data_IF_723873843180
#
_entry.id   IF_723873843180
#
_cell.length_a   1.000
_cell.length_b   1.000
_cell.length_c   1.000
_cell.angle_alpha   90.00
_cell.angle_beta   90.00
_cell.angle_gamma   90.00
#
_symmetry.space_group_name_H-M   'P 1'
#
loop_
_entity.id
_entity.type
_entity.pdbx_description
1 polymer ?
#
# COMPACT_ATOMS: atom_id res chain seq x y z
N UNK A 1 22.69 33.08 -19.69
CA UNK A 1 20.83 33.99 -19.42
C UNK A 1 19.48 32.80 -19.88
N UNK A 2 19.49 32.18 -20.88
CA UNK A 2 18.67 31.95 -21.78
C UNK A 2 17.94 30.38 -20.91
N UNK A 3 19.33 29.41 -20.36
CA UNK A 3 18.95 28.21 -19.43
C UNK A 3 17.80 28.80 -17.97
N UNK A 4 18.15 29.60 -17.77
CA UNK A 4 17.46 30.49 -16.54
C UNK A 4 16.52 30.88 -17.10
N UNK A 5 15.62 31.37 -18.10
CA UNK A 5 14.44 31.67 -18.51
C UNK A 5 13.70 29.80 -19.12
N UNK A 6 14.15 29.15 -19.37
CA UNK A 6 13.43 28.15 -19.44
C UNK A 6 12.99 27.38 -18.49
N UNK A 7 13.61 27.86 -17.11
CA UNK A 7 13.24 27.13 -16.33
C UNK A 7 11.70 27.59 -15.48
N UNK A 8 12.14 29.46 -15.62
CA UNK A 8 10.64 29.48 -15.41
C UNK A 8 9.31 29.90 -16.07
N UNK A 9 9.49 28.94 -16.66
CA UNK A 9 8.24 28.59 -18.13
C UNK A 9 7.69 27.90 -18.09
N UNK A 10 8.28 26.49 -17.32
CA UNK A 10 7.14 25.43 -17.39
C UNK A 10 6.18 25.41 -16.26
N UNK A 11 4.85 25.91 -16.75
CA UNK A 11 3.98 25.68 -15.85
C UNK A 11 3.86 24.28 -15.45
N UNK A 12 3.93 23.88 -14.16
CA UNK A 12 3.95 22.53 -13.89
C UNK A 12 2.30 22.46 -13.82
N UNK A 13 1.88 21.09 -14.60
CA UNK A 13 0.66 20.65 -15.09
C UNK A 13 0.22 20.38 -13.57
N UNK A 14 -1.64 20.09 -13.35
CA UNK A 14 -2.28 19.92 -12.15
C UNK A 14 -1.67 18.15 -11.96
N UNK A 15 -1.41 17.25 -12.55
CA UNK A 15 -0.94 16.07 -12.68
C UNK A 15 0.50 16.07 -12.19
N UNK A 16 1.41 16.48 -12.23
CA UNK A 16 2.57 17.11 -12.08
C UNK A 16 2.75 17.37 -10.82
N UNK A 17 1.91 18.19 -10.08
CA UNK A 17 1.69 18.91 -9.33
C UNK A 17 0.83 17.40 -8.17
N UNK A 18 -0.17 17.17 -8.51
CA UNK A 18 -0.19 15.38 -7.85
C UNK A 18 0.57 14.84 -7.17
N UNK A 19 1.41 14.44 -8.32
CA UNK A 19 2.49 13.33 -8.15
C UNK A 19 3.32 14.35 -7.29
N UNK A 20 4.35 15.34 -7.24
CA UNK A 20 4.84 15.74 -6.16
C UNK A 20 3.82 15.40 -4.83
N UNK A 21 2.52 16.09 -4.99
CA UNK A 21 1.67 16.23 -3.49
C UNK A 21 1.62 14.49 -2.90
N UNK A 22 1.82 13.42 -3.80
CA UNK A 22 1.87 12.13 -3.53
C UNK A 22 3.45 11.59 -2.66
N UNK A 23 4.41 12.38 -3.60
CA UNK A 23 5.27 11.65 -3.11
C UNK A 23 5.62 12.62 -1.45
N UNK A 24 5.57 13.91 -1.34
CA UNK A 24 5.08 14.31 0.06
C UNK A 24 4.31 14.00 1.14
N UNK A 25 2.72 13.45 0.85
CA UNK A 25 1.97 11.90 1.43
C UNK A 25 3.22 10.89 1.74
N UNK A 26 3.89 10.47 1.07
CA UNK A 26 4.25 9.05 1.61
C UNK A 26 5.88 9.70 1.88
N UNK A 27 6.45 10.73 1.85
CA UNK A 27 7.34 10.80 3.01
C UNK A 27 6.92 11.54 3.79
N UNK A 28 5.92 11.75 4.56
CA UNK A 28 5.30 12.47 5.28
C UNK A 28 4.47 11.28 6.20
N UNK A 29 4.25 10.42 5.51
CA UNK A 29 3.68 8.98 6.24
C UNK A 29 4.99 7.81 7.11
N UNK A 30 5.77 8.30 6.20
CA UNK A 30 7.17 7.54 6.12
C UNK A 30 7.74 7.83 7.42
N UNK A 31 8.08 9.07 7.38
CA UNK A 31 8.60 10.12 8.54
C UNK A 31 7.46 9.83 9.77
N UNK A 32 6.16 9.73 9.65
CA UNK A 32 5.76 9.99 10.83
C UNK A 32 5.26 8.57 11.60
N UNK A 33 5.78 7.00 10.77
CA UNK A 33 6.06 6.11 11.21
C UNK A 33 7.64 6.03 11.98
N UNK A 34 8.44 6.69 11.46
CA UNK A 34 9.68 6.59 12.28
C UNK A 34 9.92 7.10 13.38
N UNK A 35 9.26 8.70 13.07
CA UNK A 35 8.81 9.55 14.92
C UNK A 35 8.03 8.99 15.83
N UNK A 36 7.01 7.69 15.55
CA UNK A 36 7.13 6.83 16.36
C UNK A 36 7.33 5.14 16.73
N UNK A 37 8.37 5.19 16.03
CA UNK A 37 9.25 4.16 16.56
C UNK A 37 10.06 4.59 17.41
N UNK A 38 10.71 5.93 17.25
CA UNK A 38 11.49 6.78 17.85
C UNK A 38 10.87 6.99 19.59
N UNK A 39 9.61 7.40 19.27
CA UNK A 39 9.08 8.35 20.46
C UNK A 39 8.69 7.02 21.47
N UNK A 40 8.34 5.87 20.81
CA UNK A 40 7.12 5.09 21.79
C UNK A 40 8.03 3.61 22.10
N UNK A 41 9.43 3.67 21.63
CA UNK A 41 10.29 2.24 21.59
C UNK A 41 9.58 1.03 21.03
N UNK A 42 10.13 0.05 20.94
CA UNK A 42 9.69 -1.35 20.41
C UNK A 42 8.47 -1.68 20.62
N UNK A 43 8.35 -1.77 21.99
CA UNK A 43 7.17 -2.70 22.28
C UNK A 43 5.56 -2.03 22.11
N UNK A 44 5.55 -0.38 22.28
CA UNK A 44 4.32 -0.13 21.92
C UNK A 44 4.42 0.32 20.60
N UNK A 45 5.73 0.56 19.75
CA UNK A 45 5.30 1.21 18.29
C UNK A 45 5.11 -0.69 17.55
N UNK A 46 5.35 -1.70 18.18
CA UNK A 46 4.73 -2.67 17.88
C UNK A 46 3.05 -2.47 17.36
N UNK A 47 2.32 -2.36 18.78
CA UNK A 47 1.26 -2.26 18.45
C UNK A 47 0.52 -0.71 17.66
N UNK A 48 1.06 0.83 17.42
CA UNK A 48 0.95 1.22 16.82
C UNK A 48 0.97 0.48 15.23
N UNK A 49 2.33 -0.39 15.00
CA UNK A 49 2.72 -0.92 13.36
C UNK A 49 1.08 -1.86 13.30
N UNK A 50 0.84 -2.37 13.62
CA UNK A 50 -0.61 -3.05 13.67
C UNK A 50 -1.85 -2.36 13.13
N UNK A 51 -1.92 -1.15 13.97
CA UNK A 51 -2.88 -0.44 13.71
C UNK A 51 -2.45 0.36 11.95
N UNK A 52 -1.28 0.74 11.63
CA UNK A 52 -0.77 1.05 10.55
C UNK A 52 -0.90 -0.37 9.00
N UNK A 53 -0.54 -0.75 9.91
CA UNK A 53 -0.46 -2.22 8.52
C UNK A 53 -2.23 -2.99 8.89
N UNK A 54 -3.14 -2.78 9.57
CA UNK A 54 -4.54 -2.66 9.54
C UNK A 54 -4.56 -1.34 8.48
N UNK A 55 -4.31 -0.54 8.56
CA UNK A 55 -4.68 0.71 7.27
C UNK A 55 -4.28 0.47 6.20
N UNK A 56 -3.43 -0.01 6.18
CA UNK A 56 -2.67 -0.99 4.81
C UNK A 56 -3.85 -1.53 4.11
N UNK A 57 -3.82 -2.44 4.79
CA UNK A 57 -4.87 -3.65 4.58
C UNK A 57 -6.02 -3.14 3.91
N UNK A 58 -6.81 -2.44 4.74
CA UNK A 58 -7.83 -1.56 4.22
C UNK A 58 -7.82 -0.11 3.49
N UNK A 59 -6.95 -0.03 3.07
CA UNK A 59 -6.21 1.02 2.02
C UNK A 59 -6.43 0.45 0.20
N UNK A 60 -5.84 -1.08 0.69
CA UNK A 60 -6.19 -1.84 -0.88
C UNK A 60 -7.03 -2.26 -0.83
N UNK A 61 -8.66 -2.85 -0.10
CA UNK A 61 -9.81 -2.65 -0.23
C UNK A 61 -10.35 -1.47 -0.40
N UNK A 62 -10.08 -0.34 -0.14
CA UNK A 62 -10.94 0.38 -0.37
C UNK A 62 -10.26 0.85 -1.60
N UNK A 63 -9.05 1.28 -1.88
CA UNK A 63 -8.83 1.48 -3.45
C UNK A 63 -9.47 0.94 -4.14
N UNK A 64 -9.57 -0.35 -4.56
CA UNK A 64 -10.68 -0.93 -5.62
C UNK A 64 -11.88 0.02 -5.78
N UNK A 65 -13.13 0.87 -4.38
CA UNK A 65 -13.40 1.31 -4.70
C UNK A 65 -13.18 2.77 -5.59
N UNK A 66 -11.99 3.51 -4.88
CA UNK A 66 -11.29 4.49 -5.37
C UNK A 66 -10.94 3.95 -7.05
N UNK A 67 -10.55 3.05 -7.29
CA UNK A 67 -10.15 2.92 -8.78
C UNK A 67 -11.32 2.79 -9.97
N UNK A 68 -12.66 1.89 -9.50
CA UNK A 68 -14.02 1.34 -9.76
C UNK A 68 -14.03 3.06 -9.94
N UNK A 69 -14.61 4.06 -9.01
CA UNK A 69 -15.30 4.94 -9.23
C UNK A 69 -14.68 6.05 -10.51
N UNK A 70 -12.90 5.99 -10.02
CA UNK A 70 -12.47 6.93 -11.27
C UNK A 70 -12.56 6.33 -12.73
N UNK A 71 -12.55 5.41 -12.82
CA UNK A 71 -12.64 4.75 -14.43
C UNK A 71 -14.04 4.96 -14.61
N UNK A 72 -15.30 4.49 -13.89
CA UNK A 72 -16.55 4.74 -14.79
C UNK A 72 -17.27 6.38 -14.20
N UNK A 73 -16.45 6.99 -13.62
CA UNK A 73 -16.78 8.22 -13.59
C UNK A 73 -16.88 9.28 -15.27
N UNK A 74 -15.57 8.37 -16.09
CA UNK A 74 -14.90 8.54 -17.52
C UNK A 74 -16.17 8.07 -18.23
N UNK A 75 -16.92 6.86 -17.84
CA UNK A 75 -17.66 6.66 -18.60
C UNK A 75 -19.15 6.54 -18.28
N UNK A 76 -19.59 6.91 -17.62
CA UNK A 76 -21.00 7.14 -17.06
C UNK A 76 -21.44 9.14 -17.32
N UNK A 77 -22.15 9.97 -17.70
CA UNK A 77 -22.47 10.91 -17.83
C UNK A 77 -23.58 11.67 -17.54
N UNK A 78 -24.13 12.70 -16.79
CA UNK A 78 -25.43 13.46 -16.51
C UNK A 78 -26.09 12.77 -15.18
N UNK A 79 -27.03 12.29 -15.23
CA UNK A 79 -27.81 11.33 -14.52
C UNK A 79 -27.56 10.29 -13.57
N UNK A 80 -26.59 9.16 -15.06
CA UNK A 80 -26.43 8.24 -14.95
C UNK A 80 -24.88 7.98 -14.33
N UNK A 81 -24.48 9.05 -14.07
CA UNK A 81 -23.56 9.15 -13.55
C UNK A 81 -23.51 9.57 -11.50
N UNK A 82 -24.48 10.39 -11.65
CA UNK A 82 -24.86 10.40 -10.19
C UNK A 82 -25.21 9.59 -9.51
N UNK A 83 -26.17 8.52 -10.44
CA UNK A 83 -26.80 6.97 -9.89
C UNK A 83 -25.62 5.86 -9.94
N UNK A 84 -25.13 6.10 -10.65
CA UNK A 84 -23.76 5.08 -10.28
C UNK A 84 -22.99 5.45 -9.07
N UNK A 85 -22.76 6.93 -8.69
CA UNK A 85 -21.87 7.20 -7.28
C UNK A 85 -22.55 7.05 -6.61
N UNK A 86 -23.72 7.52 -6.09
CA UNK A 86 -24.43 7.23 -5.21
C UNK A 86 -25.11 5.67 -4.60
N UNK A 87 -24.83 4.60 -5.83
CA UNK A 87 -24.64 2.80 -5.40
C UNK A 87 -23.71 2.65 -5.03
N UNK A 88 -22.48 2.89 -5.44
CA UNK A 88 -20.79 3.15 -4.65
C UNK A 88 -21.08 3.46 -3.95
N UNK A 89 -21.24 4.88 -3.35
CA UNK A 89 -21.49 5.14 -2.23
C UNK A 89 -21.76 4.63 -0.88
N UNK A 90 -22.73 4.24 -1.29
CA UNK A 90 -24.11 3.34 -0.27
C UNK A 90 -23.68 2.11 -0.15
N UNK A 91 -22.71 0.90 -1.42
CA UNK A 91 -22.18 -0.50 -1.04
C UNK A 91 -20.59 -0.01 -0.58
N UNK A 92 -19.97 1.07 -1.04
CA UNK A 92 -18.80 1.64 0.13
C UNK A 92 -19.17 1.78 1.73
N UNK A 93 -20.30 2.47 2.16
CA UNK A 93 -20.98 2.58 2.95
C UNK A 93 -20.78 1.47 4.00
N UNK A 94 -21.95 0.53 3.46
CA UNK A 94 -22.23 -0.76 3.58
C UNK A 94 -21.17 -1.53 4.19
N UNK A 95 -20.05 -1.88 3.21
CA UNK A 95 -18.69 -2.58 3.47
C UNK A 95 -17.97 -2.50 4.61
N UNK A 96 -17.35 -0.70 4.61
CA UNK A 96 -16.98 -0.25 5.48
C UNK A 96 -17.85 -0.23 7.05
N UNK A 97 -19.30 -0.21 6.85
CA UNK A 97 -19.81 -0.40 8.49
C UNK A 97 -19.77 -1.76 8.57
N UNK A 98 -20.00 -3.18 7.51
CA UNK A 98 -19.78 -4.49 8.34
C UNK A 98 -18.22 -4.48 8.50
N UNK A 99 -17.36 -4.30 7.81
CA UNK A 99 -16.02 -4.52 8.23
C UNK A 99 -15.88 -3.69 9.64
N UNK A 100 -15.88 -2.30 9.83
CA UNK A 100 -15.87 -1.65 11.16
C UNK A 100 -16.53 -2.80 12.20
N UNK A 101 -17.91 -2.96 12.04
CA UNK A 101 -18.83 -3.39 13.06
C UNK A 101 -17.98 -5.21 13.13
N UNK A 102 -17.26 -5.87 12.26
CA UNK A 102 -16.49 -7.00 12.63
C UNK A 102 -15.25 -7.00 13.66
N UNK A 103 -14.58 -6.06 13.16
CA UNK A 103 -13.63 -5.18 13.90
C UNK A 103 -13.66 -4.83 15.29
N UNK A 104 -14.87 -4.14 15.53
CA UNK A 104 -14.94 -3.75 16.60
C UNK A 104 -15.86 -5.11 17.83
N UNK A 105 -16.69 -5.85 16.99
CA UNK A 105 -17.12 -7.25 17.78
C UNK A 105 -15.85 -8.00 18.60
N UNK A 106 -14.84 -8.32 17.13
CA UNK A 106 -13.85 -8.93 17.55
C UNK A 106 -12.53 -8.52 18.18
N UNK A 107 -12.81 -7.06 18.63
CA UNK A 107 -11.74 -6.63 19.06
C UNK A 107 -10.76 -7.26 19.98
N UNK A 108 -11.43 -7.95 21.04
CA UNK A 108 -10.84 -8.43 21.97
C UNK A 108 -9.81 -10.00 21.89
N UNK A 109 -10.66 -10.63 20.70
CA UNK A 109 -10.38 -11.77 19.80
C UNK A 109 -8.98 -11.06 19.10
N UNK A 110 -8.89 -9.81 18.31
CA UNK A 110 -7.94 -9.31 17.91
C UNK A 110 -6.73 -8.80 18.65
N UNK A 111 -7.26 -8.34 20.11
CA UNK A 111 -5.80 -7.86 20.87
C UNK A 111 -5.54 -9.41 21.34
N UNK A 112 -5.89 -10.56 21.44
CA UNK A 112 -4.96 -11.81 22.10
C UNK A 112 -4.54 -12.20 20.78
N UNK A 113 -5.43 -12.07 19.68
CA UNK A 113 -4.09 -12.71 18.66
C UNK A 113 -3.15 -11.70 18.52
N UNK A 114 -2.86 -10.78 18.28
CA UNK A 114 -1.87 -9.69 18.30
C UNK A 114 -1.22 -9.16 19.18
N UNK A 115 -1.74 -9.90 20.29
CA UNK A 115 -0.76 -9.53 22.10
C UNK A 115 -0.61 -8.23 21.73
N UNK A 116 -1.62 -7.46 21.85
CA UNK A 116 -1.73 -6.13 21.97
C UNK A 116 -2.03 -5.59 23.35
N UNK A 117 -1.25 -4.51 23.25
CA UNK A 117 -1.98 -3.83 25.07
C UNK A 117 -3.71 -3.24 25.43
N UNK A 118 -4.52 -3.51 24.24
CA UNK A 118 -5.63 -2.68 24.49
C UNK A 118 -7.07 -3.15 23.02
N UNK A 119 -7.77 -3.93 23.46
CA UNK A 119 -8.65 -4.07 22.53
C UNK A 119 -9.19 -2.43 22.35
N UNK A 120 -9.58 -1.57 22.94
CA UNK A 120 -9.91 -0.47 22.66
C UNK A 120 -9.19 0.22 21.79
N UNK A 121 -7.85 0.09 21.10
CA UNK A 121 -6.98 0.44 20.23
C UNK A 121 -8.09 -0.05 18.59
N UNK A 122 -8.73 -1.03 18.30
CA UNK A 122 -8.98 -1.53 17.73
C UNK A 122 -10.83 -1.28 17.57
N UNK A 123 -11.04 -1.08 18.12
CA UNK A 123 -12.65 -0.36 18.60
C UNK A 123 -12.61 1.20 17.76
N UNK A 124 -11.49 1.92 18.48
CA UNK A 124 -11.19 3.24 17.68
C UNK A 124 -11.15 3.27 16.16
N UNK A 125 -10.56 2.26 15.94
CA UNK A 125 -9.77 1.83 14.38
C UNK A 125 -10.89 1.64 13.70
N UNK A 126 -12.10 0.57 14.33
CA UNK A 126 -13.03 0.33 13.84
C UNK A 126 -14.26 1.27 13.31
N UNK A 127 -14.23 2.21 14.23
CA UNK A 127 -14.96 3.62 13.95
C UNK A 127 -15.01 4.44 12.55
N UNK A 128 -13.76 4.20 12.39
CA UNK A 128 -13.01 5.03 11.41
C UNK A 128 -13.17 4.31 10.18
N UNK A 129 -13.68 3.20 10.05
CA UNK A 129 -13.87 2.22 8.65
C UNK A 129 -14.79 2.99 7.98
N UNK A 130 -15.79 3.09 7.89
CA UNK A 130 -16.71 3.87 7.43
C UNK A 130 -16.44 4.72 6.77
N UNK A 131 -15.95 5.97 7.03
CA UNK A 131 -15.26 6.89 6.56
C UNK A 131 -14.10 6.97 5.48
N UNK A 132 -13.21 5.97 6.18
CA UNK A 132 -12.06 5.70 5.36
C UNK A 132 -12.63 5.09 3.52
N UNK A 133 -13.68 4.02 3.58
CA UNK A 133 -14.60 3.76 2.28
C UNK A 133 -15.11 4.58 1.92
N UNK A 134 -15.93 6.17 2.08
CA UNK A 134 -16.16 6.86 1.96
C UNK A 134 -15.49 7.75 1.24
N UNK A 135 -14.30 7.79 1.91
CA UNK A 135 -12.88 9.14 1.52
C UNK A 135 -12.62 8.43 -0.15
N UNK A 136 -12.59 6.82 0.08
CA UNK A 136 -11.91 6.56 -1.08
C UNK A 136 -13.10 6.25 -2.51
N UNK A 137 -14.56 6.40 -2.16
CA UNK A 137 -15.10 7.12 -3.23
C UNK A 137 -14.98 8.08 -3.70
N UNK A 138 -14.67 9.24 -3.04
CA UNK A 138 -14.73 10.55 -3.35
C UNK A 138 -13.34 10.98 -4.16
N UNK A 139 -12.04 10.08 -3.24
CA UNK A 139 -10.73 10.27 -4.19
C UNK A 139 -11.04 9.38 -5.21
N UNK A 140 -11.90 8.82 -5.67
CA UNK A 140 -11.98 8.22 -7.12
C UNK A 140 -13.07 9.22 -8.11
N UNK A 141 -13.99 9.80 -7.41
CA UNK A 141 -14.57 11.13 -8.26
C UNK A 141 -13.68 11.87 -8.40
N UNK A 142 -12.94 12.43 -7.90
CA UNK A 142 -12.02 13.70 -8.28
C UNK A 142 -10.87 13.24 -9.17
N UNK A 143 -10.25 11.67 -8.67
CA UNK A 143 -9.68 11.05 -10.34
C UNK A 143 -10.41 10.92 -11.04
N UNK A 144 -11.32 10.73 -11.72
CA UNK A 144 -12.06 10.33 -13.00
C UNK A 144 -12.46 11.49 -13.30
N UNK A 145 -12.57 12.91 -13.21
CA UNK A 145 -12.93 14.16 -13.35
C UNK A 145 -11.58 14.83 -13.38
N UNK A 146 -10.13 14.35 -12.97
CA UNK A 146 -9.23 15.02 -13.20
C UNK A 146 -8.45 16.34 -12.50
N UNK A 147 -9.74 16.39 -11.02
CA UNK A 147 -9.82 17.43 -10.49
C UNK A 147 -9.00 17.10 -9.13
N UNK A 148 -7.21 16.73 -9.90
CA UNK A 148 -6.30 16.58 -8.74
C UNK A 148 -5.87 17.46 -8.11
N UNK A 149 -6.01 18.85 -8.19
CA UNK A 149 -6.12 19.50 -7.22
C UNK A 149 -6.79 19.54 -5.67
N UNK A 150 -7.86 19.10 -5.27
CA UNK A 150 -8.71 18.86 -4.56
C UNK A 150 -8.59 16.74 -3.98
N UNK A 151 -8.08 16.21 -5.43
CA UNK A 151 -8.04 14.56 -4.55
C UNK A 151 -5.93 15.36 -3.85
N UNK A 152 -5.16 16.30 -3.89
CA UNK A 152 -4.26 16.11 -3.05
C UNK A 152 -4.38 16.66 -2.14
N UNK A 153 -5.37 17.66 -1.91
CA UNK A 153 -5.94 18.14 -0.74
C UNK A 153 -6.48 17.41 0.19
N UNK A 154 -7.03 15.70 0.01
CA UNK A 154 -7.44 15.15 0.90
C UNK A 154 -6.66 13.99 0.86
N UNK A 155 -5.52 13.80 0.26
CA UNK A 155 -4.02 13.34 0.98
C UNK A 155 -3.50 13.92 2.37
N UNK A 156 -3.39 14.61 1.34
CA UNK A 156 -2.41 15.86 2.47
C UNK A 156 -3.22 16.12 3.90
N UNK A 157 -4.17 16.02 3.66
CA UNK A 157 -5.63 17.11 5.16
C UNK A 157 -5.40 15.15 6.07
N UNK A 158 -5.49 14.90 5.44
CA UNK A 158 -5.21 12.96 6.12
C UNK A 158 -3.99 12.94 6.28
N UNK A 159 -2.61 13.09 5.57
CA UNK A 159 -1.41 12.22 6.40
C UNK A 159 -1.07 13.93 7.65
N UNK A 160 -1.11 15.02 7.10
CA UNK A 160 -1.11 16.05 7.94
C UNK A 160 -1.70 16.13 8.96
N UNK A 161 -3.26 15.94 9.55
CA UNK A 161 -3.76 15.63 10.25
C UNK A 161 -3.33 14.88 11.33
N UNK A 162 -3.19 13.60 10.51
CA UNK A 162 -2.64 12.05 10.78
C UNK A 162 -1.10 12.23 11.69
N UNK A 163 -0.34 12.97 11.58
CA UNK A 163 0.90 13.39 12.15
C UNK A 163 0.72 14.40 13.14
N UNK A 164 0.05 15.34 12.79
CA UNK A 164 0.26 16.75 13.66
C UNK A 164 -0.52 16.58 14.77
N UNK A 165 -2.04 15.52 14.95
CA UNK A 165 -2.84 15.13 16.05
C UNK A 165 -2.20 14.04 16.94
N UNK A 166 -1.56 12.68 15.61
CA UNK A 166 -0.81 12.06 17.25
C UNK A 166 0.01 12.81 17.59
N UNK A 167 0.97 13.39 16.89
CA UNK A 167 2.09 14.21 17.57
C UNK A 167 1.68 14.91 18.69
N UNK A 168 0.74 15.59 18.57
CA UNK A 168 0.18 16.69 19.35
C UNK A 168 -0.46 15.82 20.86
N UNK A 169 -0.92 15.05 20.24
CA UNK A 169 -1.63 14.49 21.69
C UNK A 169 -0.21 13.41 22.72
N UNK A 170 0.69 13.15 21.69
CA UNK A 170 1.68 12.44 22.46
C UNK A 170 2.40 13.51 23.03
N UNK A 171 3.07 14.54 22.29
CA UNK A 171 3.93 15.62 23.59
C UNK A 171 3.00 16.47 24.32
N UNK A 172 1.77 16.99 24.16
CA UNK A 172 0.78 17.37 25.17
C UNK A 172 0.57 17.01 26.12
N UNK A 173 -0.09 15.44 26.08
CA UNK A 173 -0.59 14.90 27.03
C UNK A 173 0.20 13.77 27.89
N UNK A 174 1.49 13.94 27.19
CA UNK A 174 2.15 12.73 27.43
C UNK A 174 2.01 11.64 27.41
N UNK A 175 1.13 11.23 26.64
CA UNK A 175 0.24 9.63 26.49
C UNK A 175 1.26 8.94 25.51
N UNK A 176 2.49 8.31 25.90
CA UNK A 176 2.78 7.01 24.62
C UNK A 176 2.00 5.83 24.81
N UNK A 177 0.79 6.03 23.90
CA UNK A 177 0.11 4.81 23.88
C UNK A 177 -0.03 4.64 22.20
N UNK A 178 -0.13 3.52 21.84
CA UNK A 178 -1.29 2.72 20.76
C UNK A 178 -2.22 3.46 20.64
N UNK A 179 -3.31 3.81 21.97
CA UNK A 179 -4.85 4.15 21.52
C UNK A 179 -4.77 5.67 21.53
N UNK A 180 -3.33 6.19 21.64
CA UNK A 180 -3.31 7.88 21.02
C UNK A 180 -3.20 7.29 19.27
N UNK A 181 -2.18 6.99 18.88
CA UNK A 181 -2.00 6.25 17.46
C UNK A 181 -3.48 6.11 16.52
N UNK A 182 -4.52 5.79 16.93
CA UNK A 182 -5.91 5.38 17.04
C UNK A 182 -6.65 5.95 16.99
N UNK A 183 -6.61 7.09 17.82
CA UNK A 183 -7.25 8.73 17.58
C UNK A 183 -6.61 9.28 16.76
N UNK A 184 -5.54 9.30 16.40
CA UNK A 184 -4.99 10.32 15.11
C UNK A 184 -5.29 9.62 14.05
N UNK A 185 -5.10 8.02 13.93
CA UNK A 185 -6.03 7.84 12.73
C UNK A 185 -7.42 8.03 12.58
N UNK A 186 -8.00 8.01 13.38
CA UNK A 186 -9.95 8.12 13.49
C UNK A 186 -9.93 9.76 13.14
N UNK A 187 -9.28 10.69 13.17
CA UNK A 187 -9.53 11.69 13.25
C UNK A 187 -8.67 12.00 12.33
N UNK A 188 -7.69 11.49 11.48
CA UNK A 188 -7.47 12.12 10.45
C UNK A 188 -7.81 10.92 9.10
N UNK A 189 -8.83 10.17 8.96
CA UNK A 189 -9.80 9.97 8.10
C UNK A 189 -11.33 11.05 8.24
N UNK A 190 -11.14 11.55 9.47
CA UNK A 190 -12.34 12.79 9.27
C UNK A 190 -11.38 13.76 8.45
N UNK A 191 -10.61 13.85 8.31
CA UNK A 191 -10.01 15.43 7.67
C UNK A 191 -9.45 14.77 6.13
N UNK A 192 -9.34 13.61 6.35
CA UNK A 192 -9.36 13.04 4.76
C UNK A 192 -10.81 12.59 3.64
N UNK A 193 -11.83 13.30 4.48
CA UNK A 193 -12.85 13.23 3.38
C UNK A 193 -13.02 14.98 2.87
N UNK A 194 -12.43 15.65 3.83
CA UNK A 194 -12.70 17.06 3.20
C UNK A 194 -11.38 17.17 1.78
N UNK A 195 -11.77 18.03 1.24
CA UNK A 195 -13.51 18.39 0.74
C UNK A 195 -14.38 17.73 0.27
N UNK A 196 -15.48 17.59 0.61
CA UNK A 196 -16.26 16.74 0.37
C UNK A 196 -17.86 17.12 0.24
N UNK A 197 -17.93 17.26 -1.39
CA UNK A 197 -19.05 17.99 -1.98
C UNK A 197 -20.42 17.15 -1.95
N UNK A 198 -20.91 17.49 -0.75
CA UNK A 198 -22.53 16.43 -0.30
C UNK A 198 -23.59 17.32 -1.65
N UNK A 199 -23.16 18.56 -1.98
CA UNK A 199 -24.26 18.83 -2.48
C UNK A 199 -25.23 18.01 -4.21
N UNK A 200 -23.86 16.72 -4.40
CA UNK A 200 -24.71 15.99 -5.15
C UNK A 200 -24.75 14.74 -5.24
N UNK A 201 -24.89 14.10 -3.65
CA UNK A 201 -25.30 12.76 -3.39
C UNK A 201 -27.40 12.47 -3.31
N UNK A 202 -27.93 12.48 -3.90
CA UNK A 202 -29.01 12.40 -4.08
C UNK A 202 -28.90 10.81 -3.73
N UNK A 203 -29.10 10.64 -2.67
CA UNK A 203 -29.16 9.14 -2.00
C UNK A 203 -31.01 8.55 -2.12
N UNK A 204 -31.74 9.72 -2.53
CA UNK A 204 -32.73 9.34 -2.52
C UNK A 204 -32.87 8.53 -4.40
N UNK A 205 -33.33 7.63 -4.03
CA UNK A 205 -33.43 6.62 -5.63
C UNK A 205 -32.41 6.34 -6.27
N UNK A 206 -31.49 5.20 -5.95
CA UNK A 206 -30.45 5.33 -7.41
C UNK A 206 -30.96 4.43 -8.57
N UNK A 207 -31.06 5.46 -9.53
CA UNK A 207 -31.95 4.73 -10.44
C UNK A 207 -31.32 3.18 -11.31
N UNK A 208 -31.73 3.11 -12.09
CA UNK A 208 -31.41 1.70 -12.53
C UNK A 208 -30.14 2.04 -13.33
N UNK A 209 -28.89 1.37 -13.78
CA UNK A 209 -27.87 1.66 -14.11
C UNK A 209 -28.15 0.31 -15.10
N UNK A 210 -27.72 0.66 -16.59
CA UNK A 210 -28.24 -0.41 -17.70
C UNK A 210 -27.09 -1.86 -17.44
N UNK A 211 -27.83 -3.12 -17.56
CA UNK A 211 -27.37 -4.15 -16.99
C UNK A 211 -25.56 -4.58 -17.84
N UNK A 212 -25.61 -4.06 -19.03
CA UNK A 212 -24.18 -4.34 -19.62
C UNK A 212 -22.81 -3.21 -18.80
N UNK A 213 -23.27 -1.92 -18.24
CA UNK A 213 -22.63 -1.60 -17.74
C UNK A 213 -22.25 -2.01 -16.25
N UNK A 214 -23.41 -2.12 -15.84
CA UNK A 214 -23.29 -3.14 -14.26
C UNK A 214 -22.15 -4.44 -14.27
N UNK A 215 -22.55 -4.89 -14.91
CA UNK A 215 -21.68 -6.29 -15.45
C UNK A 215 -20.50 -5.65 -15.69
N UNK A 216 -19.98 -4.78 -16.53
CA UNK A 216 -18.31 -4.13 -16.32
C UNK A 216 -18.00 -3.75 -14.89
N UNK A 217 -18.40 -2.97 -14.58
CA UNK A 217 -18.23 -2.28 -12.89
C UNK A 217 -18.14 -3.68 -12.08
N UNK A 218 -18.82 -4.53 -12.50
CA UNK A 218 -18.82 -5.64 -11.51
C UNK A 218 -17.37 -6.68 -11.92
N UNK A 219 -17.37 -6.68 -12.91
CA UNK A 219 -16.19 -7.51 -13.66
C UNK A 219 -14.80 -6.90 -13.28
N UNK A 220 -14.61 -5.43 -13.23
CA UNK A 220 -13.62 -4.65 -13.03
C UNK A 220 -13.48 -4.58 -11.14
N UNK A 221 -14.03 -4.31 -10.94
CA UNK A 221 -14.49 -4.80 -9.37
C UNK A 221 -13.64 -5.74 -9.18
N UNK A 222 -14.33 -7.49 -9.03
CA UNK A 222 -13.93 -7.96 -9.03
C UNK A 222 -12.63 -8.58 -9.32
N UNK A 223 -11.52 -8.04 -10.35
CA UNK A 223 -10.19 -7.88 -10.91
C UNK A 223 -9.42 -7.11 -9.95
N UNK A 224 -10.07 -5.87 -9.85
CA UNK A 224 -9.18 -5.21 -8.88
C UNK A 224 -9.20 -5.63 -7.77
N UNK A 225 -9.88 -5.95 -7.02
CA UNK A 225 -10.60 -6.75 -5.28
C UNK A 225 -9.47 -7.93 -5.68
N UNK A 226 -8.92 -8.89 -6.38
CA UNK A 226 -8.80 -9.83 -6.07
C UNK A 226 -7.23 -9.58 -6.37
N UNK A 227 -6.61 -8.75 -7.40
CA UNK A 227 -5.53 -8.07 -7.25
C UNK A 227 -5.19 -6.64 -5.63
N UNK A 228 -5.53 -6.65 -5.64
CA UNK A 228 -5.24 -5.84 -4.49
C UNK A 228 -5.24 -6.75 -3.12
N UNK A 229 -5.77 -7.79 -2.80
CA UNK A 229 -5.61 -8.82 -2.26
C UNK A 229 -4.54 -9.47 -1.92
N UNK A 230 -3.76 -9.79 -3.14
CA UNK A 230 -2.36 -10.48 -3.48
C UNK A 230 -1.26 -9.45 -2.80
N UNK A 231 -1.62 -8.35 -3.04
CA UNK A 231 -1.01 -7.16 -2.27
C UNK A 231 -0.74 -7.24 -1.03
N UNK A 232 -1.94 -7.20 -0.56
CA UNK A 232 -1.96 -6.95 1.24
C UNK A 232 -1.41 -8.84 1.57
N UNK A 233 -1.58 -9.37 0.68
CA UNK A 233 -0.98 -10.84 1.63
C UNK A 233 0.66 -11.08 1.46
N UNK A 234 1.06 -10.21 0.55
CA UNK A 234 2.79 -10.16 0.11
C UNK A 234 3.43 -9.50 1.08
N UNK A 235 2.76 -7.99 0.79
CA UNK A 235 3.52 -7.08 1.41
C UNK A 235 3.24 -7.05 3.00
N UNK A 236 1.90 -7.25 3.60
CA UNK A 236 1.80 -6.72 4.90
C UNK A 236 1.46 -8.37 5.82
N UNK A 237 1.41 -9.60 5.48
CA UNK A 237 1.27 -10.56 6.18
C UNK A 237 1.96 -11.12 7.08
N UNK A 238 3.35 -10.59 7.22
CA UNK A 238 4.59 -10.72 7.92
C UNK A 238 4.55 -9.88 9.33
N UNK A 239 4.44 -8.40 9.07
CA UNK A 239 3.93 -7.59 10.13
C UNK A 239 3.05 -8.51 10.83
N UNK A 240 2.13 -8.51 10.58
CA UNK A 240 0.18 -9.68 11.09
C UNK A 240 1.37 -10.56 12.07
N UNK A 241 1.79 -11.83 11.17
CA UNK A 241 2.48 -12.87 11.87
C UNK A 241 3.25 -12.87 12.61
N UNK A 242 3.95 -11.66 12.79
CA UNK A 242 5.34 -11.53 13.45
C UNK A 242 4.59 -10.88 15.21
N UNK A 243 3.71 -10.46 14.60
CA UNK A 243 3.05 -9.83 15.74
C UNK A 243 2.22 -10.50 17.01
N UNK A 244 1.81 -11.96 16.15
CA UNK A 244 0.78 -12.94 16.37
C UNK A 244 1.64 -13.98 17.29
N UNK A 245 2.80 -13.96 16.94
CA UNK A 245 3.59 -15.09 17.22
C UNK A 245 4.94 -14.82 18.44
N UNK A 246 5.25 -13.42 17.90
CA UNK A 246 6.13 -13.18 18.80
C UNK A 246 6.05 -12.21 19.86
N UNK A 247 6.12 -12.18 20.72
CA UNK A 247 6.41 -10.42 21.80
C UNK A 247 6.36 -9.57 21.45
N UNK A 248 5.80 -8.10 22.18
CA UNK A 248 5.61 -7.22 21.79
C UNK A 248 6.90 -6.02 21.46
N UNK A 249 7.65 -6.60 21.71
CA UNK A 249 9.05 -6.02 21.65
C UNK A 249 9.83 -6.59 20.61
N UNK A 250 9.82 -8.05 20.25
CA UNK A 250 10.48 -8.20 18.88
C UNK A 250 9.47 -8.19 17.69
N UNK A 251 8.08 -8.04 18.12
CA UNK A 251 7.41 -7.63 16.78
C UNK A 251 8.06 -5.89 16.34
N UNK A 252 7.85 -5.11 17.23
CA UNK A 252 8.31 -4.00 17.18
C UNK A 252 9.49 -3.39 16.47
N UNK A 253 10.69 -4.65 17.02
CA UNK A 253 12.00 -4.36 16.09
C UNK A 253 11.88 -4.88 15.02
N UNK A 254 11.34 -6.36 14.38
CA UNK A 254 10.29 -6.81 13.36
C UNK A 254 10.04 -5.29 12.20
N UNK A 255 9.30 -4.63 12.78
CA UNK A 255 8.67 -3.75 12.36
C UNK A 255 9.34 -2.64 12.08
N UNK A 256 10.48 -2.43 12.59
CA UNK A 256 11.40 -1.40 12.36
C UNK A 256 11.92 -1.67 11.00
N UNK A 257 12.49 -3.25 11.03
CA UNK A 257 12.85 -3.44 10.10
C UNK A 257 12.24 -3.67 8.57
N UNK A 258 11.02 -4.06 9.09
CA UNK A 258 10.47 -4.04 7.94
C UNK A 258 9.90 -2.91 7.23
N UNK A 259 9.97 -2.02 8.16
CA UNK A 259 10.08 -0.14 7.37
C UNK A 259 10.61 0.16 6.74
N UNK A 260 12.22 0.26 6.97
CA UNK A 260 13.49 0.12 6.29
C UNK A 260 13.86 -0.78 5.13
N UNK A 261 13.29 -1.97 4.82
CA UNK A 261 13.71 -3.10 4.07
C UNK A 261 12.25 -2.92 2.78
N UNK A 262 11.17 -1.63 2.97
CA UNK A 262 10.31 -1.46 2.21
C UNK A 262 10.96 -0.38 1.08
N UNK A 263 11.43 0.36 1.29
CA UNK A 263 12.12 1.44 0.59
C UNK A 263 12.18 0.90 -0.66
N UNK A 264 12.96 -0.33 -1.21
CA UNK A 264 13.43 -0.55 -2.26
C UNK A 264 12.16 -1.22 -3.07
N UNK A 265 11.29 -1.50 -2.37
CA UNK A 265 10.21 -2.13 -3.25
C UNK A 265 9.04 -0.63 -3.75
N UNK A 266 9.09 0.62 -2.87
CA UNK A 266 8.68 1.61 -3.14
C UNK A 266 9.71 2.68 -4.11
N UNK A 267 10.79 2.40 -4.37
CA UNK A 267 11.65 3.08 -5.12
C UNK A 267 11.45 2.01 -6.50
N UNK A 268 10.89 0.60 -6.52
CA UNK A 268 10.66 0.06 -7.93
C UNK A 268 8.98 0.09 -8.35
N UNK A 269 7.97 0.49 -7.28
CA UNK A 269 7.25 1.15 -7.63
C UNK A 269 6.79 1.97 -8.76
N UNK A 270 7.85 3.00 -8.41
CA UNK A 270 8.19 4.24 -9.26
C UNK A 270 8.22 3.47 -10.91
N UNK A 271 9.39 2.65 -11.43
CA UNK A 271 9.59 1.77 -12.41
C UNK A 271 8.28 1.31 -12.96
N UNK A 272 8.09 0.53 -12.14
CA UNK A 272 6.88 0.05 -12.41
C UNK A 272 5.73 1.08 -13.67
N UNK A 273 5.13 2.30 -13.01
CA UNK A 273 4.37 3.36 -13.30
C UNK A 273 4.82 3.64 -14.74
N UNK A 274 6.00 3.91 -15.27
CA UNK A 274 6.58 3.72 -16.42
C UNK A 274 6.32 2.77 -17.24
N UNK A 275 6.93 1.61 -16.47
CA UNK A 275 6.84 0.23 -17.63
C UNK A 275 5.43 -0.12 -18.45
N UNK A 276 3.92 0.32 -17.29
CA UNK A 276 3.00 -0.20 -17.89
C UNK A 276 2.74 0.37 -19.06
N UNK A 277 3.07 1.67 -19.42
CA UNK A 277 1.88 2.54 -20.68
C UNK A 277 3.18 1.97 -21.46
N UNK A 278 4.17 2.22 -21.68
CA UNK A 278 5.38 2.26 -22.12
C UNK A 278 5.03 0.50 -22.70
N UNK A 279 5.09 -0.47 -22.24
CA UNK A 279 4.75 -1.66 -22.53
C UNK A 279 2.93 -1.66 -23.29
N UNK A 280 2.11 -1.50 -22.93
CA UNK A 280 1.07 -1.04 -23.54
C UNK A 280 1.10 -0.52 -24.95
N UNK A 281 1.93 0.53 -25.34
CA UNK A 281 1.91 1.17 -25.99
C UNK A 281 3.09 0.38 -27.30
N UNK A 282 4.16 -0.20 -26.53
CA UNK A 282 4.83 -1.24 -27.59
C UNK A 282 4.10 -1.90 -28.41
N UNK A 283 3.40 -2.58 -27.64
CA UNK A 283 2.39 -3.43 -28.10
C UNK A 283 1.30 -3.51 -28.97
N UNK A 284 0.77 -2.10 -28.61
CA UNK A 284 -0.26 -1.78 -29.66
C UNK A 284 0.18 -1.41 -31.42
N UNK A 285 1.83 -0.97 -31.10
CA UNK A 285 2.14 -0.69 -32.45
C UNK A 285 3.27 -2.31 -32.69
N UNK A 286 2.44 -3.33 -32.17
CA UNK A 286 3.51 -4.58 -32.85
C UNK A 286 4.91 -4.86 -32.66
N UNK A 287 5.75 -3.67 -31.41
CA UNK A 287 6.95 -3.70 -31.11
C UNK A 287 7.07 -4.80 -29.92
N UNK A 288 8.34 -5.23 -30.25
CA UNK A 288 9.00 -5.76 -29.15
C UNK A 288 9.15 -5.33 -27.69
N UNK A 289 8.77 -5.58 -26.76
CA UNK A 289 8.17 -5.25 -25.36
C UNK A 289 9.65 -6.15 -24.21
N UNK A 290 9.97 -7.06 -24.44
CA UNK A 290 10.96 -7.55 -23.79
C UNK A 290 12.66 -6.51 -23.35
N UNK A 291 13.03 -6.08 -24.66
CA UNK A 291 13.73 -5.08 -24.21
C UNK A 291 13.22 -3.97 -23.03
N UNK A 292 12.31 -3.36 -23.11
CA UNK A 292 11.75 -2.66 -22.04
C UNK A 292 11.83 -3.23 -20.54
N UNK A 293 10.95 -4.56 -20.68
CA UNK A 293 11.24 -4.90 -19.10
C UNK A 293 12.52 -5.32 -18.95
N UNK A 294 13.54 -5.80 -19.38
CA UNK A 294 15.33 -6.07 -18.80
C UNK A 294 15.90 -4.58 -18.54
N UNK A 295 15.53 -3.48 -19.25
CA UNK A 295 15.96 -2.13 -19.36
C UNK A 295 15.41 -2.09 -17.38
N UNK A 296 14.32 -2.33 -17.30
CA UNK A 296 13.48 -1.82 -15.98
C UNK A 296 14.04 -2.90 -14.70
N UNK A 297 14.27 -3.73 -15.71
CA UNK A 297 14.54 -4.96 -14.39
C UNK A 297 16.29 -4.72 -13.85
N UNK A 298 17.15 -4.29 -14.53
CA UNK A 298 18.07 -3.87 -14.74
C UNK A 298 18.59 -2.49 -13.41
N UNK A 299 17.46 -1.68 -13.76
CA UNK A 299 17.19 -0.50 -13.09
C UNK A 299 16.52 -0.98 -11.39
N UNK A 300 15.80 -1.94 -11.20
CA UNK A 300 15.71 -2.13 -10.17
C UNK A 300 16.60 -2.94 -9.55
N UNK A 301 16.83 -3.71 -10.37
CA UNK A 301 18.40 -5.00 -9.61
C UNK A 301 19.50 -4.02 -9.08
N UNK A 302 19.96 -3.50 -10.00
CA UNK A 302 20.67 -2.35 -9.40
C UNK A 302 20.51 -1.56 -8.39
N UNK A 303 19.17 -0.79 -8.14
CA UNK A 303 19.00 -0.66 -6.95
C UNK A 303 19.11 -1.14 -5.43
N UNK A 304 18.10 -2.65 -5.92
CA UNK A 304 18.01 -3.73 -4.48
C UNK A 304 19.33 -4.01 -4.60
N UNK A 305 20.46 -4.28 -5.29
CA UNK A 305 21.76 -4.50 -5.12
C UNK A 305 22.51 -3.09 -4.27
N UNK A 306 22.34 -1.93 -4.40
CA UNK A 306 23.17 -0.69 -3.80
C UNK A 306 22.57 -0.77 -2.25
N UNK A 307 21.22 -1.24 -1.84
CA UNK A 307 20.54 -0.73 -0.87
C UNK A 307 21.28 -1.88 0.05
N UNK A 308 20.93 -3.11 -0.61
CA UNK A 308 21.46 -4.66 0.19
C UNK A 308 22.61 -4.28 0.41
N UNK A 309 23.56 -3.76 -0.23
CA UNK A 309 25.35 -3.12 -0.13
C UNK A 309 25.46 -2.23 1.11
N UNK A 310 24.26 -0.83 0.93
CA UNK A 310 24.56 -0.16 1.97
C UNK A 310 24.37 -0.60 3.39
N UNK A 311 23.00 -1.73 3.54
CA UNK A 311 22.59 -2.05 4.48
C UNK A 311 23.33 -3.17 5.26
N UNK A 312 24.01 -4.27 4.40
CA UNK A 312 25.09 -4.85 4.67
C UNK A 312 26.64 -3.77 5.22
N UNK A 313 27.16 -2.92 4.43
CA UNK A 313 28.23 -2.10 5.21
C UNK A 313 27.94 -1.46 6.07
N UNK A 314 26.92 -0.89 6.69
CA UNK A 314 26.48 -0.16 7.58
C UNK A 314 24.92 -0.17 8.54
N UNK A 315 24.73 -1.01 8.55
CA UNK A 315 23.53 -1.59 9.23
C UNK A 315 23.02 -1.23 10.43
N UNK A 316 24.02 -0.64 11.56
CA UNK A 316 23.83 -0.60 12.57
C UNK A 316 23.59 1.24 12.67
N UNK A 317 24.70 1.94 11.98
CA UNK A 317 24.27 3.61 11.44
C UNK A 317 22.75 3.86 10.71
N UNK A 318 22.38 3.06 10.39
CA UNK A 318 20.94 2.83 9.37
C UNK A 318 19.83 2.53 10.47
N UNK A 319 20.43 1.79 11.61
CA UNK A 319 19.20 1.45 12.33
C UNK A 319 19.40 2.36 13.40
N UNK A 320 20.49 2.79 13.98
CA UNK A 320 20.66 4.16 14.89
C UNK A 320 19.93 5.62 14.52
N UNK A 321 20.44 5.89 12.74
CA UNK A 321 19.90 7.04 12.72
C UNK A 321 18.56 7.06 12.06
N UNK A 322 17.92 5.99 11.75
CA UNK A 322 16.32 5.68 11.39
C UNK A 322 15.56 5.57 12.80
N UNK A 323 15.95 5.02 13.54
CA UNK A 323 15.19 4.60 14.88
C UNK A 323 15.42 4.52 16.10
N UNK A 324 16.67 4.44 16.18
CA UNK A 324 17.68 4.57 17.51
C UNK A 324 18.24 3.26 18.11
N UNK A 325 18.79 3.43 19.05
CA UNK A 325 19.98 2.03 19.43
C UNK A 325 18.65 1.18 20.28
N UNK A 326 17.65 1.60 20.59
CA UNK A 326 17.08 0.56 21.18
C UNK A 326 16.14 -0.54 19.94
N UNK A 327 16.45 -0.61 19.03
CA UNK A 327 16.21 -1.80 17.85
C UNK A 327 18.06 -2.25 17.11
N UNK A 328 18.56 -1.83 17.69
CA UNK A 328 20.20 -2.14 17.42
C UNK A 328 20.00 -3.70 17.17
N UNK A 329 19.50 -4.41 17.79
CA UNK A 329 19.36 -6.06 17.81
C UNK A 329 19.08 -6.71 16.31
N UNK A 330 18.29 -5.75 15.72
CA UNK A 330 17.91 -5.98 13.97
C UNK A 330 18.98 -5.58 13.53
N UNK A 331 19.91 -5.31 13.53
CA UNK A 331 21.41 -4.91 12.09
C UNK A 331 21.61 -5.98 11.60
N UNK A 332 21.67 -7.77 11.71
CA UNK A 332 22.43 -8.85 11.57
C UNK A 332 21.04 -8.66 10.27
N UNK A 333 19.84 -8.39 10.56
CA UNK A 333 18.91 -9.00 9.77
C UNK A 333 18.52 -7.59 8.71
N UNK A 334 18.90 -6.66 8.63
CA UNK A 334 18.47 -5.81 7.64
C UNK A 334 18.95 -5.81 6.45
N UNK A 335 20.11 -6.28 5.72
CA UNK A 335 20.01 -6.43 4.57
C UNK A 335 19.77 -7.98 3.88
N UNK A 336 19.31 -8.58 4.96
CA UNK A 336 18.72 -10.45 4.54
C UNK A 336 16.91 -9.72 4.24
N UNK A 337 16.62 -8.87 5.23
CA UNK A 337 15.33 -8.09 4.75
C UNK A 337 15.01 -7.56 3.31
N UNK A 338 16.29 -6.66 3.04
CA UNK A 338 16.25 -5.76 2.08
C UNK A 338 16.75 -6.76 0.82
N UNK A 339 17.38 -7.87 1.12
CA UNK A 339 17.23 -8.84 0.15
C UNK A 339 16.19 -9.18 -0.06
N UNK A 340 15.57 -9.55 0.49
CA UNK A 340 13.82 -10.30 0.49
C UNK A 340 13.07 -9.42 -0.16
N UNK A 341 12.78 -7.99 0.26
CA UNK A 341 12.09 -6.93 -0.62
C UNK A 341 12.83 -6.27 -2.12
N UNK A 342 14.00 -6.69 -1.91
CA UNK A 342 14.28 -6.42 -3.38
C UNK A 342 14.10 -7.73 -4.59
N UNK A 343 14.14 -8.92 -3.93
CA UNK A 343 13.56 -10.12 -4.76
C UNK A 343 12.01 -9.80 -5.57
N UNK A 344 11.38 -9.64 -4.18
CA UNK A 344 10.39 -9.45 -4.10
C UNK A 344 10.17 -8.20 -5.83
N UNK A 345 10.40 -6.91 -5.58
CA UNK A 345 10.50 -5.65 -6.31
C UNK A 345 11.26 -6.59 -7.73
N UNK A 346 11.86 -7.14 -7.98
CA UNK A 346 12.06 -7.57 -9.16
C UNK A 346 10.86 -8.40 -10.26
N UNK A 347 10.93 -9.35 -8.96
CA UNK A 347 9.99 -10.62 -9.45
C UNK A 347 8.32 -9.94 -10.05
N UNK A 348 8.43 -8.68 -8.91
CA UNK A 348 6.45 -7.89 -9.47
C UNK A 348 6.71 -6.94 -10.65
N UNK A 349 8.17 -6.96 -11.48
CA UNK A 349 8.28 -6.40 -12.55
C UNK A 349 7.59 -6.85 -13.98
N UNK A 350 7.76 -8.50 -13.36
CA UNK A 350 7.63 -9.01 -14.65
C UNK A 350 5.71 -9.71 -14.50
N UNK A 351 5.21 -9.36 -13.14
CA UNK A 351 3.65 -9.73 -12.88
C UNK A 351 3.17 -8.66 -13.38
N UNK A 352 4.01 -7.23 -13.35
CA UNK A 352 2.83 -6.19 -14.16
C UNK A 352 3.36 -5.91 -15.43
N UNK A 353 4.48 -6.70 -16.11
CA UNK A 353 5.01 -7.05 -17.44
C UNK A 353 3.72 -7.41 -18.24
N UNK A 354 3.36 -8.54 -17.50
CA UNK A 354 2.21 -9.69 -18.27
C UNK A 354 0.74 -9.23 -17.84
N UNK A 355 0.65 -8.41 -16.82
CA UNK A 355 -0.33 -7.76 -16.74
C UNK A 355 -1.03 -6.42 -17.69
N UNK A 356 -0.27 -5.73 -18.11
CA UNK A 356 0.17 -4.98 -19.52
C UNK A 356 0.24 -5.53 -20.83
N UNK A 357 -0.06 -6.78 -20.92
CA UNK A 357 -0.30 -7.61 -21.79
C UNK A 357 -1.34 -8.56 -22.03
N UNK A 358 -2.43 -8.43 -21.04
CA UNK A 358 -3.52 -9.22 -20.24
C UNK A 358 -3.29 -10.61 -20.10
N UNK A 359 -2.42 -11.03 -19.54
CA UNK A 359 -1.84 -11.92 -19.01
C UNK A 359 -1.65 -12.28 -17.71
N UNK A 360 -2.89 -12.47 -16.94
CA UNK A 360 -2.66 -12.88 -15.54
C UNK A 360 -2.05 -14.16 -14.78
N UNK A 361 -1.28 -14.97 -15.57
CA UNK A 361 -1.23 -16.09 -15.14
C UNK A 361 0.52 -15.54 -13.70
N UNK A 362 1.00 -15.02 -14.43
CA UNK A 362 1.86 -14.02 -13.50
C UNK A 362 1.73 -13.86 -12.41
N UNK A 363 0.56 -12.73 -12.08
CA UNK A 363 -0.13 -12.37 -11.21
C UNK A 363 -0.68 -13.10 -9.66
N UNK A 364 -1.36 -14.51 -10.85
CA UNK A 364 -1.69 -15.97 -10.05
C UNK A 364 -0.56 -16.58 -9.13
N UNK A 365 0.74 -16.74 -10.11
CA UNK A 365 1.96 -17.01 -9.15
C UNK A 365 2.28 -16.23 -8.29
N UNK A 366 2.16 -14.59 -8.48
CA UNK A 366 2.54 -14.01 -7.46
C UNK A 366 1.54 -14.42 -5.89
N UNK A 367 0.25 -14.38 -5.99
CA UNK A 367 -0.35 -14.74 -5.10
C UNK A 367 -0.29 -16.18 -4.36
N UNK A 368 0.00 -17.20 -5.43
CA UNK A 368 -0.01 -18.38 -4.85
C UNK A 368 1.46 -18.15 -4.07
N UNK A 369 2.18 -17.24 -4.09
CA UNK A 369 3.84 -17.07 -3.35
C UNK A 369 3.41 -16.61 -2.30
N UNK A 370 2.22 -15.53 -2.13
CA UNK A 370 1.93 -14.58 -0.86
C UNK A 370 1.43 -15.73 -0.01
N UNK A 371 0.96 -16.58 -0.67
CA UNK A 371 0.14 -17.28 0.43
C UNK A 371 1.21 -18.63 1.13
N UNK A 372 2.00 -18.76 -0.03
CA UNK A 372 3.33 -19.63 0.54
C UNK A 372 4.43 -19.19 1.27
N UNK A 373 4.67 -18.10 1.24
CA UNK A 373 5.05 -16.81 2.51
C UNK A 373 4.27 -17.19 3.33
N UNK A 374 2.96 -16.93 4.03
CA UNK A 374 2.55 -17.11 4.88
C UNK A 374 2.45 -18.69 5.82
N UNK A 375 2.34 -19.68 4.78
CA UNK A 375 2.29 -20.85 5.16
C UNK A 375 4.00 -20.98 5.74
N UNK A 376 5.10 -20.97 5.04
CA UNK A 376 6.57 -21.04 5.72
C UNK A 376 6.53 -19.79 6.95
N UNK A 377 5.89 -18.37 6.98
CA UNK A 377 5.96 -18.01 8.22
C UNK A 377 5.14 -18.79 9.37
N UNK A 378 3.63 -19.44 9.26
CA UNK A 378 3.01 -20.44 10.16
C UNK A 378 4.34 -21.53 10.34
N UNK A 379 4.68 -21.83 9.53
CA UNK A 379 5.53 -23.36 10.19
C UNK A 379 6.68 -23.63 11.02
N UNK A 380 7.06 -22.06 10.75
CA UNK A 380 8.73 -21.86 10.84
C UNK A 380 9.14 -20.47 11.44
N UNK A 381 8.55 -20.37 12.46
CA UNK A 381 8.85 -19.15 13.05
C UNK A 381 9.18 -19.16 14.50
N UNK A 382 10.07 -19.91 14.81
CA UNK A 382 11.49 -20.21 16.48
C UNK A 382 12.04 -19.16 16.60
N UNK A 383 12.13 -18.09 15.35
CA UNK A 383 13.13 -16.59 15.57
C UNK A 383 12.79 -15.70 14.30
N UNK A 384 12.90 -14.34 14.68
CA UNK A 384 12.79 -13.52 13.83
C UNK A 384 13.73 -13.44 12.47
N UNK A 385 15.13 -14.35 12.65
CA UNK A 385 16.12 -14.39 11.59
C UNK A 385 15.35 -15.91 10.57
N UNK A 386 14.46 -16.75 11.45
CA UNK A 386 13.90 -18.02 10.66
C UNK A 386 12.84 -17.07 9.68
N UNK A 387 11.65 -16.18 10.16
CA UNK A 387 10.76 -15.34 9.18
C UNK A 387 11.73 -15.53 8.26
N UNK A 388 12.55 -13.92 8.45
CA UNK A 388 13.40 -13.38 7.06
C UNK A 388 13.55 -14.51 6.30
N UNK A 389 14.32 -15.90 7.01
CA UNK A 389 15.34 -16.67 5.46
C UNK A 389 14.06 -17.57 4.78
N UNK A 390 12.89 -17.41 5.43
CA UNK A 390 11.37 -17.96 4.92
C UNK A 390 10.95 -17.00 3.82
N UNK A 391 11.15 -15.57 3.88
CA UNK A 391 10.68 -14.97 3.18
C UNK A 391 11.73 -14.82 2.08
N UNK A 392 12.39 -14.41 2.11
CA UNK A 392 13.93 -15.22 1.59
C UNK A 392 13.59 -16.56 0.29
N UNK A 393 13.12 -17.16 0.98
CA UNK A 393 13.09 -18.67 0.19
C UNK A 393 12.10 -18.31 -0.78
N UNK A 394 10.75 -17.46 -0.35
CA UNK A 394 9.45 -17.68 -0.92
C UNK A 394 9.78 -16.30 -1.96
N UNK A 395 10.95 -15.42 -1.95
CA UNK A 395 10.30 -14.25 -2.76
C UNK A 395 12.09 -14.54 -4.21
N UNK A 396 12.74 -15.41 -3.31
CA UNK A 396 13.83 -16.47 -4.29
C UNK A 396 12.81 -17.39 -5.47
N UNK A 397 12.11 -18.19 -4.96
CA UNK A 397 11.39 -19.31 -5.71
C UNK A 397 10.37 -18.55 -6.72
N UNK A 398 9.52 -17.58 -6.21
CA UNK A 398 8.87 -16.57 -6.72
C UNK A 398 10.11 -16.01 -8.09
N UNK A 399 11.09 -15.50 -7.84
CA UNK A 399 11.31 -15.10 -8.90
C UNK A 399 12.28 -15.62 -9.96
N UNK A 400 12.58 -16.64 -9.52
CA UNK A 400 12.91 -17.93 -10.74
C UNK A 400 11.42 -18.71 -11.43
N UNK A 401 10.47 -18.74 -10.93
CA UNK A 401 8.91 -19.01 -11.52
C UNK A 401 9.06 -17.80 -12.76
N UNK A 402 8.96 -16.97 -12.23
CA UNK A 402 8.45 -15.63 -12.71
C UNK A 402 9.65 -15.30 -14.21
N UNK A 403 11.11 -15.56 -14.08
CA UNK A 403 11.75 -15.89 -14.99
C UNK A 403 11.62 -17.25 -15.74
N UNK A 404 11.73 -17.78 -15.68
CA UNK A 404 10.82 -19.49 -15.96
C UNK A 404 9.98 -19.66 -16.94
N UNK A 405 8.92 -18.63 -16.74
CA UNK A 405 7.92 -18.26 -17.09
C UNK A 405 8.17 -17.35 -18.60
N UNK A 406 8.92 -16.58 -17.83
CA UNK A 406 9.39 -15.55 -19.28
C UNK A 406 9.93 -16.16 -20.53
N UNK A 407 10.76 -17.17 -19.72
CA UNK A 407 11.67 -18.24 -20.85
C UNK A 407 10.57 -18.74 -21.81
N UNK A 408 9.87 -19.43 -20.94
CA UNK A 408 8.83 -19.83 -22.07
C UNK A 408 8.23 -19.76 -22.67
N UNK A 409 7.84 -18.71 -22.66
CA UNK A 409 6.70 -17.56 -23.07
C UNK A 409 7.46 -17.09 -24.40
N UNK A 410 8.56 -16.69 -24.03
CA UNK A 410 9.72 -16.16 -25.20
C UNK A 410 10.21 -16.75 -26.28
N UNK A 411 10.03 -18.27 -25.96
CA UNK A 411 10.69 -19.71 -26.44
C UNK A 411 9.20 -19.78 -27.77
N UNK A 412 8.12 -19.64 -27.14
CA UNK A 412 6.78 -20.65 -27.85
C UNK A 412 6.41 -19.36 -28.93
N UNK A 413 6.68 -18.05 -28.58
CA UNK A 413 6.79 -16.98 -29.28
C UNK A 413 7.48 -17.17 -30.49
N UNK A 414 8.67 -17.98 -30.68
CA UNK A 414 9.35 -17.99 -31.79
C UNK A 414 9.48 -19.18 -32.83
N UNK A 415 8.36 -20.06 -31.82
CA UNK A 415 8.02 -20.99 -32.70
C UNK A 415 6.93 -20.82 -34.04
#
# INVERSE_FOLDING_TARGET
MQVISAIKSRKISPEQLFMLSVLVVNGGNYLYNLILGRILGPAQFADAAVLITFLLVLSFVAMTFQLVTAKFSVVFENESFQNFVSKIYKNATVVGIVLGILIIVFAKQLQQVFNTSSSTMFIIFGVGVPLYFLMSVNRGVYQGKQEFKLLSITYQAEMLSRLLITLGLIFLLNIQSSLVVAIGILISLGFGLVPFKYDKLRLKTAGIIEATKAKQVRNFFVITAFYELTQIIINNSDILLVKHYFESYEAGLYASLALIGRIVYFIAWMFVMLLLPTVVQLNKEGKKTAPVLFKYVAYIAGIALLIVFGCSLFPETAITLLFGDSYLAMAPLLSKYALATGLFAISNIFAYYYLSLDRYMPVVISGVFGVLQMGLVIFFHNSLEQVVNMQILAMFLLLVLQVSFFIFDSKLKRK
#
